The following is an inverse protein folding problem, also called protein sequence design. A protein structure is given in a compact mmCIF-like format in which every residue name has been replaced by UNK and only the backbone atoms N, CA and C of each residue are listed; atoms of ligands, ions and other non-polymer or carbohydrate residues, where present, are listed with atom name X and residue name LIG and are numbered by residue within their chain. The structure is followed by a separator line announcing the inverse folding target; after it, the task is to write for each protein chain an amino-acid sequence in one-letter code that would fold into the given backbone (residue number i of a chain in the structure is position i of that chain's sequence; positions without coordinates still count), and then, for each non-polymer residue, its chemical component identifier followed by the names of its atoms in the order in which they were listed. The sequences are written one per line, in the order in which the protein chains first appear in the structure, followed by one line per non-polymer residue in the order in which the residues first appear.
data_IF_766266742539
#
_entry.id   IF_766266742539
#
_cell.length_a   1.000
_cell.length_b   1.000
_cell.length_c   1.000
_cell.angle_alpha   90.00
_cell.angle_beta   90.00
_cell.angle_gamma   90.00
#
_symmetry.space_group_name_H-M   'P 1'
#
loop_
_entity.id
_entity.type
_entity.pdbx_description
1 polymer ?
#
# COMPACT_ATOMS: atom_id res chain seq x y z
N UNK A 1 2.02 -29.53 -3.79
CA UNK A 1 1.79 -29.58 -5.00
C UNK A 1 2.26 -28.05 -4.89
N UNK A 2 1.96 -26.84 -4.09
CA UNK A 2 2.60 -25.70 -4.13
C UNK A 2 3.72 -25.21 -3.21
N UNK A 3 4.21 -25.90 -2.82
CA UNK A 3 5.56 -25.70 -1.83
C UNK A 3 6.73 -26.13 -3.01
N UNK A 4 6.23 -26.47 -3.79
CA UNK A 4 7.70 -26.97 -5.02
C UNK A 4 7.67 -25.69 -6.25
N UNK A 5 6.79 -25.02 -6.26
CA UNK A 5 6.85 -23.85 -7.29
C UNK A 5 7.39 -22.95 -6.14
N UNK A 6 7.29 -22.41 -5.38
CA UNK A 6 7.85 -21.26 -4.54
C UNK A 6 9.50 -21.59 -4.62
N UNK A 7 9.79 -22.90 -4.71
CA UNK A 7 11.58 -22.75 -4.06
C UNK A 7 11.98 -22.82 -5.49
N UNK A 8 11.20 -22.91 -6.74
CA UNK A 8 11.67 -23.15 -7.91
C UNK A 8 11.96 -21.34 -8.37
N UNK A 9 11.34 -20.48 -7.72
CA UNK A 9 11.67 -19.27 -7.83
C UNK A 9 12.77 -18.29 -7.80
N UNK A 10 13.29 -18.87 -6.20
CA UNK A 10 14.32 -18.17 -5.98
C UNK A 10 15.77 -19.00 -6.31
N UNK A 11 15.32 -19.92 -7.16
CA UNK A 11 16.68 -20.39 -8.19
C UNK A 11 16.75 -20.35 -9.35
N UNK A 12 15.66 -19.72 -10.07
CA UNK A 12 15.44 -19.16 -11.44
C UNK A 12 16.52 -17.68 -11.43
N UNK A 13 16.27 -16.77 -10.48
CA UNK A 13 17.20 -15.51 -10.69
C UNK A 13 18.57 -15.30 -10.50
N UNK A 14 19.18 -16.74 -10.53
CA UNK A 14 21.17 -16.72 -10.58
C UNK A 14 21.74 -17.26 -12.29
N UNK A 15 20.58 -17.20 -13.24
CA UNK A 15 21.26 -17.56 -14.46
C UNK A 15 20.50 -16.22 -16.04
N UNK A 16 21.43 -15.10 -15.81
CA UNK A 16 21.82 -14.35 -17.25
C UNK A 16 20.29 -14.31 -18.00
N UNK A 17 19.59 -13.29 -17.95
CA UNK A 17 18.97 -12.42 -18.59
C UNK A 17 19.18 -11.13 -18.66
N UNK A 18 19.74 -10.50 -19.33
CA UNK A 18 19.53 -8.80 -18.59
C UNK A 18 17.93 -8.59 -19.93
N UNK A 19 16.93 -8.89 -19.11
CA UNK A 19 15.79 -8.28 -19.00
C UNK A 19 15.55 -6.81 -18.68
N UNK A 20 15.08 -5.48 -19.15
CA UNK A 20 14.14 -4.85 -18.56
C UNK A 20 13.35 -5.16 -17.42
N UNK A 21 13.51 -5.82 -16.24
CA UNK A 21 12.61 -5.87 -15.15
C UNK A 21 12.26 -4.66 -14.83
N UNK A 22 10.72 -4.28 -15.20
CA UNK A 22 10.52 -3.47 -14.44
C UNK A 22 10.26 -3.67 -12.69
N UNK A 23 10.62 -2.82 -12.03
CA UNK A 23 10.75 -2.63 -10.76
C UNK A 23 9.42 -2.34 -10.05
N UNK A 24 8.93 -3.22 -9.00
CA UNK A 24 7.42 -2.95 -8.64
C UNK A 24 7.57 -1.16 -8.06
N UNK A 25 6.49 -0.26 -9.16
CA UNK A 25 6.44 0.69 -8.24
C UNK A 25 4.94 0.84 -8.48
N UNK A 26 4.72 2.15 -7.40
CA UNK A 26 3.29 2.84 -7.20
C UNK A 26 2.98 4.14 -7.85
N UNK A 27 2.75 4.92 -8.52
CA UNK A 27 1.85 6.36 -9.18
C UNK A 27 0.98 6.89 -9.31
N UNK A 28 0.64 8.16 -8.83
CA UNK A 28 -1.30 8.74 -9.14
C UNK A 28 -0.78 9.34 -10.62
N UNK A 29 -2.21 8.64 -11.01
CA UNK A 29 -2.60 10.13 -12.14
C UNK A 29 -2.95 11.58 -11.26
N UNK A 30 -2.76 11.71 -10.16
CA UNK A 30 -4.10 12.61 -9.44
C UNK A 30 -2.68 13.53 -8.76
N UNK A 31 -1.75 13.31 -8.63
CA UNK A 31 -0.56 13.78 -8.07
C UNK A 31 1.20 13.26 -8.70
N UNK A 32 2.17 13.82 -8.43
CA UNK A 32 3.18 13.75 -8.56
C UNK A 32 3.76 13.10 -6.69
N UNK A 33 5.07 12.58 -7.00
CA UNK A 33 6.18 12.12 -5.97
C UNK A 33 5.98 13.67 -5.41
N UNK A 34 6.12 13.27 -4.00
CA UNK A 34 6.11 14.87 -3.22
C UNK A 34 4.98 16.10 -3.08
N UNK A 35 4.19 15.63 -4.41
CA UNK A 35 3.32 16.89 -4.82
C UNK A 35 1.86 17.01 -4.09
N UNK A 36 0.92 17.88 -4.51
CA UNK A 36 0.11 17.89 -3.67
C UNK A 36 -1.29 17.00 -3.80
N UNK A 37 -1.52 16.38 -3.19
CA UNK A 37 -3.14 15.45 -3.48
C UNK A 37 -3.53 16.55 -3.26
N UNK A 38 -4.77 16.27 -4.23
CA UNK A 38 -6.02 16.92 -4.64
C UNK A 38 -7.37 16.93 -3.46
N UNK A 39 -7.56 18.36 -3.17
CA UNK A 39 -8.45 18.57 -2.29
C UNK A 39 -9.87 17.64 -1.99
N UNK A 40 -10.29 17.37 -2.99
CA UNK A 40 -11.87 16.72 -2.89
C UNK A 40 -10.83 15.15 -2.44
N UNK A 41 -9.86 14.88 -2.31
CA UNK A 41 -9.47 13.37 -1.97
C UNK A 41 -9.34 13.77 -0.25
N UNK A 42 -9.17 14.73 0.35
CA UNK A 42 -9.21 15.10 2.05
C UNK A 42 -10.64 14.87 2.70
N UNK A 43 -10.21 14.12 3.12
CA UNK A 43 -11.51 13.39 4.57
C UNK A 43 -12.76 14.48 4.77
N UNK A 44 -12.61 15.64 4.63
CA UNK A 44 -13.55 16.82 4.85
C UNK A 44 -14.18 17.59 3.81
N UNK A 45 -13.67 17.00 2.53
CA UNK A 45 -13.57 17.72 1.18
C UNK A 45 -14.00 16.94 0.05
N UNK A 46 -14.77 15.61 0.50
CA UNK A 46 -15.41 14.44 -0.53
C UNK A 46 -15.06 13.48 -0.37
N UNK A 47 -13.69 13.08 0.44
CA UNK A 47 -13.13 11.89 0.74
C UNK A 47 -12.71 11.36 -0.41
N UNK A 48 -12.67 11.66 -1.81
CA UNK A 48 -12.42 10.26 -3.01
C UNK A 48 -11.16 10.15 -2.94
N UNK A 49 -11.64 8.94 -2.76
CA UNK A 49 -10.11 7.74 -3.36
C UNK A 49 -9.15 8.59 -3.96
N UNK A 50 -7.91 8.90 -4.17
CA UNK A 50 -6.91 9.21 -5.65
C UNK A 50 -6.89 7.73 -6.51
N UNK A 51 -6.72 8.45 -7.40
CA UNK A 51 -6.33 7.19 -8.42
C UNK A 51 -4.94 6.46 -8.10
N UNK A 52 -4.44 5.60 -7.78
CA UNK A 52 -3.41 4.77 -7.57
C UNK A 52 -3.21 3.75 -8.56
N UNK A 53 -1.59 3.86 -9.72
CA UNK A 53 -1.44 2.78 -10.05
C UNK A 53 -0.30 2.04 -9.34
N UNK A 54 -0.53 0.72 -9.56
CA UNK A 54 0.36 -0.53 -9.03
C UNK A 54 1.09 -0.96 -10.58
N UNK A 55 2.74 -1.01 -10.82
CA UNK A 55 3.52 -1.96 -11.58
C UNK A 55 4.35 -3.13 -11.19
N UNK A 56 3.92 -4.27 -11.51
CA UNK A 56 4.56 -5.62 -10.65
C UNK A 56 5.96 -5.52 -11.92
N UNK A 57 7.00 -6.65 -11.13
CA UNK A 57 7.93 -6.77 -11.81
C UNK A 57 8.06 -7.97 -13.31
N UNK A 58 7.08 -8.66 -13.00
CA UNK A 58 6.10 -9.58 -13.92
C UNK A 58 5.32 -10.00 -13.57
N UNK A 59 4.90 -10.19 -15.11
CA UNK A 59 3.41 -10.47 -15.29
C UNK A 59 2.74 -11.42 -14.98
N UNK A 60 2.77 -12.00 -13.67
CA UNK A 60 1.86 -13.11 -12.82
C UNK A 60 1.48 -12.72 -11.50
N UNK A 61 0.26 -13.41 -11.14
CA UNK A 61 -0.67 -13.22 -10.24
C UNK A 61 0.29 -12.66 -9.16
N UNK A 62 0.20 -11.36 -8.24
CA UNK A 62 0.78 -11.19 -7.12
C UNK A 62 -0.53 -10.82 -6.00
N UNK A 63 -0.02 -11.35 -4.96
CA UNK A 63 -0.36 -10.77 -3.74
C UNK A 63 0.02 -9.49 -3.31
N UNK A 64 -0.43 -8.89 -3.05
CA UNK A 64 -0.21 -7.41 -2.29
C UNK A 64 -0.77 -6.44 -1.67
N UNK A 65 -0.29 -6.06 -0.35
CA UNK A 65 -0.64 -4.48 0.61
C UNK A 65 -0.37 -3.67 0.35
N UNK A 66 -1.74 -2.34 0.51
CA UNK A 66 -1.56 -1.19 0.59
C UNK A 66 -1.23 -0.42 1.52
N UNK A 67 -0.63 0.24 2.35
CA UNK A 67 -0.57 0.69 3.71
C UNK A 67 -0.68 2.68 3.06
N UNK A 68 -1.39 3.64 3.60
CA UNK A 68 -1.04 4.79 3.76
C UNK A 68 -1.25 5.63 5.04
N UNK A 69 -0.42 5.88 5.52
CA UNK A 69 -0.04 6.45 6.26
C UNK A 69 0.27 8.27 6.79
N UNK A 70 0.12 9.14 8.00
CA UNK A 70 0.18 9.85 8.15
C UNK A 70 1.37 10.10 8.96
N UNK A 71 2.66 10.28 8.97
CA UNK A 71 3.94 10.16 10.01
C UNK A 71 3.56 11.67 10.96
N UNK A 72 3.43 12.47 9.76
CA UNK A 72 3.10 14.24 10.87
C UNK A 72 2.41 14.26 11.75
N UNK A 73 1.56 13.27 11.72
CA UNK A 73 -0.22 13.40 12.81
C UNK A 73 0.89 12.60 14.17
N UNK A 74 2.13 12.48 13.91
CA UNK A 74 2.66 12.09 15.57
C UNK A 74 3.26 13.64 16.23
N UNK A 75 2.84 14.38 15.50
CA UNK A 75 2.64 15.86 16.73
C UNK A 75 1.91 16.39 17.10
N UNK A 76 0.68 16.54 16.51
CA UNK A 76 -0.95 16.47 16.84
C UNK A 76 -1.51 15.55 17.99
N UNK A 77 -1.29 14.28 17.46
CA UNK A 77 -2.13 13.20 18.05
C UNK A 77 -1.25 11.89 18.99
N UNK A 78 0.04 11.85 18.39
CA UNK A 78 1.03 11.23 19.45
C UNK A 78 1.14 9.95 18.98
N UNK A 79 0.38 9.47 17.26
CA UNK A 79 0.88 8.68 17.23
C UNK A 79 1.07 8.61 15.32
N UNK A 80 1.44 7.41 14.34
CA UNK A 80 1.12 7.55 13.00
C UNK A 80 -0.21 7.42 12.62
N UNK A 81 -0.79 8.35 11.99
CA UNK A 81 -2.10 7.95 11.50
C UNK A 81 -2.24 7.20 10.24
N UNK A 82 -3.35 5.89 10.76
CA UNK A 82 -3.71 4.91 9.43
C UNK A 82 -4.94 5.54 8.60
N UNK A 83 -4.64 5.84 7.16
CA UNK A 83 -5.49 6.30 6.22
C UNK A 83 -6.34 5.00 5.52
N UNK A 84 -5.25 4.35 5.11
CA UNK A 84 -5.95 3.21 4.48
C UNK A 84 -5.09 2.39 4.45
N UNK A 85 -5.88 0.87 4.45
CA UNK A 85 -4.96 -0.79 4.63
C UNK A 85 -5.71 -1.37 3.64
N UNK A 86 -5.27 -1.95 2.54
CA UNK A 86 -5.91 -3.23 1.61
C UNK A 86 -5.01 -3.75 1.38
N UNK A 87 -5.68 -4.74 0.88
CA UNK A 87 -5.17 -6.41 0.83
C UNK A 87 -5.58 -6.95 -0.40
N UNK A 88 -5.13 -7.76 -1.21
CA UNK A 88 -5.42 -8.59 -2.64
C UNK A 88 -4.71 -9.79 -2.40
N UNK A 89 -5.16 -11.36 -2.54
CA UNK A 89 -4.10 -12.24 -2.91
C UNK A 89 -4.14 -12.42 -4.16
N UNK A 90 -3.39 -13.22 -4.99
CA UNK A 90 -2.51 -13.44 -6.02
C UNK A 90 -3.57 -13.94 -7.21
N UNK A 91 -4.25 -14.69 -6.25
CA UNK A 91 -5.60 -15.34 -6.94
C UNK A 91 -6.90 -14.69 -6.55
N UNK A 92 -7.06 -13.93 -6.08
CA UNK A 92 -8.27 -13.34 -5.35
C UNK A 92 -9.07 -12.26 -6.11
N UNK A 93 -9.85 -12.00 -7.12
CA UNK A 93 -10.14 -10.99 -7.72
C UNK A 93 -11.02 -9.84 -6.45
N UNK A 94 -11.00 -10.12 -5.31
CA UNK A 94 -11.38 -9.39 -4.07
C UNK A 94 -10.35 -8.56 -3.47
N UNK A 95 -10.35 -7.31 -3.44
CA UNK A 95 -9.41 -6.44 -2.61
C UNK A 95 -10.34 -6.18 -1.24
N UNK A 96 -9.32 -7.17 -0.16
CA UNK A 96 -10.07 -6.91 1.30
C UNK A 96 -9.72 -5.17 2.00
N UNK A 97 -10.38 -4.77 2.46
CA UNK A 97 -10.21 -3.54 3.34
C UNK A 97 -9.99 -3.77 4.90
N UNK A 98 -8.85 -3.09 5.31
CA UNK A 98 -8.48 -3.16 6.17
C UNK A 98 -9.29 -1.74 7.42
N UNK A 99 -9.15 -1.78 8.67
CA UNK A 99 -9.67 -1.07 9.26
C UNK A 99 -9.02 0.89 9.17
N UNK A 100 -9.43 1.69 9.35
CA UNK A 100 -8.32 2.88 9.48
C UNK A 100 -8.82 3.44 10.81
N UNK A 101 -8.02 4.70 10.51
CA UNK A 101 -7.75 5.54 12.40
C UNK A 101 -9.34 6.43 12.73
N UNK A 102 -9.65 6.36 11.38
CA UNK A 102 -10.85 7.01 11.63
C UNK A 102 -12.15 5.85 11.81
N UNK A 103 -11.84 4.61 11.92
CA UNK A 103 -12.88 3.88 12.39
C UNK A 103 -13.65 3.09 11.34
N UNK A 104 -13.22 3.40 10.24
CA UNK A 104 -14.09 3.22 9.10
C UNK A 104 -13.41 1.95 8.44
N UNK A 105 -13.58 1.45 7.04
CA UNK A 105 -12.96 0.64 6.25
C UNK A 105 -12.31 1.20 5.23
N UNK A 106 -11.36 0.91 4.47
CA UNK A 106 -10.69 1.34 3.40
C UNK A 106 -10.12 2.87 3.66
N UNK A 107 -10.20 3.70 2.34
CA UNK A 107 -10.05 4.87 2.45
C UNK A 107 -10.48 6.18 3.77
N UNK A 108 -9.67 6.28 3.84
CA UNK A 108 -9.78 7.78 4.28
C UNK A 108 -8.81 8.94 4.46
N UNK A 109 -9.19 9.77 3.91
CA UNK A 109 -8.58 11.11 3.54
C UNK A 109 -7.64 11.91 4.02
N UNK A 110 -6.81 12.94 3.57
CA UNK A 110 -6.08 13.69 4.61
C UNK A 110 -6.86 14.26 5.61
N UNK A 111 -6.73 14.80 6.63
CA UNK A 111 -7.22 15.81 7.40
C UNK A 111 -6.27 16.66 8.52
N UNK A 112 -5.34 16.79 8.45
CA UNK A 112 -4.41 17.23 8.99
C UNK A 112 -4.76 18.60 9.98
N UNK A 113 -4.76 18.84 11.12
CA UNK A 113 -4.99 19.72 12.04
C UNK A 113 -4.15 20.96 12.42
N UNK A 114 -2.79 20.62 12.20
CA UNK A 114 -1.87 21.89 12.17
C UNK A 114 -1.35 22.46 10.83
N UNK A 115 -1.63 22.14 9.96
CA UNK A 115 -0.72 22.84 8.83
C UNK A 115 -0.46 21.39 7.94
N UNK A 116 0.27 21.66 7.03
CA UNK A 116 0.48 20.63 5.76
C UNK A 116 1.16 19.41 6.70
N UNK A 117 0.72 18.10 5.77
CA UNK A 117 1.37 16.68 6.27
C UNK A 117 1.69 16.03 5.15
N UNK A 118 2.67 15.31 5.26
CA UNK A 118 3.18 14.46 4.17
C UNK A 118 2.29 12.98 4.86
N UNK A 119 2.05 12.35 3.19
CA UNK A 119 1.28 10.83 3.63
C UNK A 119 2.28 10.09 2.73
N UNK A 120 2.16 9.17 2.88
CA UNK A 120 3.15 7.83 2.62
C UNK A 120 2.49 6.86 2.17
N UNK A 121 2.16 6.64 0.92
CA UNK A 121 1.58 4.97 0.44
C UNK A 121 3.08 4.01 0.37
N UNK A 122 2.62 3.17 0.78
CA UNK A 122 3.32 1.97 0.60
C UNK A 122 2.94 0.43 0.10
N UNK A 123 3.63 0.36 -1.32
CA UNK A 123 3.06 -1.20 -2.05
C UNK A 123 3.72 -1.88 -1.55
N UNK A 124 3.56 -2.88 -0.84
CA UNK A 124 4.19 -4.35 -0.80
C UNK A 124 4.38 -5.34 -1.65
N UNK A 125 5.21 -6.58 -2.51
CA UNK A 125 4.99 -7.26 -3.42
C UNK A 125 5.31 -8.32 -2.32
N UNK A 126 4.04 -9.45 -2.28
CA UNK A 126 4.40 -10.46 -1.40
C UNK A 126 4.70 -11.74 -2.11
N UNK A 127 5.01 -13.32 -0.84
CA UNK A 127 5.30 -14.22 -1.90
C UNK A 127 4.39 -15.00 -1.77
N UNK A 128 3.17 -14.96 -1.17
CA UNK A 128 2.46 -16.04 -0.28
C UNK A 128 1.20 -15.14 -0.18
N UNK A 129 -0.05 -15.51 0.02
CA UNK A 129 -1.61 -15.62 0.16
C UNK A 129 -1.44 -15.16 1.40
N UNK A 130 -2.28 -14.20 2.26
CA UNK A 130 -2.42 -13.59 3.42
C UNK A 130 -3.85 -14.31 3.98
N UNK A 131 -3.76 -14.99 5.45
CA UNK A 131 -5.23 -15.34 6.14
C UNK A 131 -5.49 -14.06 6.97
N UNK A 132 -6.00 -13.00 6.14
CA UNK A 132 -6.60 -11.57 6.50
C UNK A 132 -8.03 -11.41 6.39
N UNK A 133 -8.72 -11.13 7.32
CA UNK A 133 -10.10 -10.91 7.43
C UNK A 133 -10.37 -9.50 7.30
N UNK A 134 -12.08 -9.01 6.75
CA UNK A 134 -11.91 -7.86 6.04
C UNK A 134 -12.00 -6.93 7.93
N UNK A 135 -11.34 -5.72 7.70
CA UNK A 135 -11.34 -5.07 9.07
C UNK A 135 -9.87 -5.17 9.92
N UNK A 136 -9.35 -5.84 8.72
CA UNK A 136 -7.67 -6.13 9.40
C UNK A 136 -6.97 -4.55 10.38
N UNK A 137 -6.35 -4.51 11.00
CA UNK A 137 -5.21 -3.52 11.57
C UNK A 137 -4.14 -3.82 10.79
N UNK A 138 -3.36 -2.42 10.76
CA UNK A 138 -2.68 -2.41 10.40
C UNK A 138 -1.31 -3.13 11.01
N UNK A 139 -1.09 -3.68 12.68
CA UNK A 139 -0.79 -4.56 12.82
C UNK A 139 -0.98 -6.09 12.62
N UNK A 140 -1.88 -6.18 12.74
CA UNK A 140 -2.12 -7.68 12.33
C UNK A 140 -1.71 -7.84 10.42
N UNK A 141 -1.90 -6.84 9.49
CA UNK A 141 -1.24 -6.74 8.22
C UNK A 141 0.34 -7.21 8.07
N UNK A 142 1.03 -6.03 8.92
CA UNK A 142 2.71 -6.08 9.17
C UNK A 142 2.91 -7.52 10.08
N UNK A 143 2.31 -8.12 10.97
CA UNK A 143 2.11 -9.34 11.43
C UNK A 143 2.43 -10.34 10.48
N UNK A 144 1.43 -10.64 9.16
CA UNK A 144 1.05 -11.17 8.24
C UNK A 144 1.88 -10.95 7.18
N UNK A 145 2.39 -9.93 7.15
CA UNK A 145 3.35 -9.86 5.96
C UNK A 145 4.89 -10.52 6.43
N UNK A 146 5.01 -10.15 7.49
CA UNK A 146 6.51 -10.62 8.42
C UNK A 146 7.32 -11.77 7.32
N UNK A 147 8.15 -11.92 6.96
CA UNK A 147 9.04 -13.00 6.47
C UNK A 147 8.35 -13.44 4.91
N UNK A 148 7.56 -12.46 4.49
CA UNK A 148 6.45 -12.95 2.89
C UNK A 148 6.61 -11.06 1.75
N UNK A 149 7.55 -10.71 2.40
CA UNK A 149 7.97 -8.88 1.25
C UNK A 149 8.63 -9.60 0.75
N UNK A 150 8.77 -9.62 -1.07
CA UNK A 150 9.21 -9.64 -1.80
C UNK A 150 10.04 -8.00 -2.85
N UNK A 151 9.33 -6.95 -2.70
CA UNK A 151 9.69 -5.89 -3.07
C UNK A 151 8.36 -5.05 -2.07
N UNK A 152 9.03 -3.84 -1.92
CA UNK A 152 7.95 -2.41 -0.89
C UNK A 152 8.78 -1.23 -2.29
N UNK A 153 7.55 -0.15 -2.59
CA UNK A 153 8.11 0.77 -3.34
C UNK A 153 6.81 1.87 -2.74
N UNK A 154 7.48 3.12 -2.70
CA UNK A 154 6.58 4.54 -1.85
C UNK A 154 6.38 5.32 -2.89
N UNK A 155 4.98 6.49 -2.96
CA UNK A 155 4.82 6.98 -3.41
C UNK A 155 3.77 7.88 -1.84
N UNK A 156 4.76 9.40 -2.11
CA UNK A 156 4.41 10.32 -1.02
C UNK A 156 3.39 11.25 -1.62
N UNK A 157 2.20 12.06 -1.20
CA UNK A 157 1.76 13.03 -1.23
C UNK A 157 1.83 14.54 0.30
N UNK A 158 1.31 15.46 -0.45
CA UNK A 158 1.58 16.32 0.46
C UNK A 158 -0.26 16.48 0.56
N UNK A 159 -1.05 17.82 1.87
CA UNK A 159 -2.36 18.15 1.95
C UNK A 159 -1.87 19.09 3.13
N UNK A 160 -2.33 20.14 2.51
CA UNK A 160 -2.60 21.50 3.27
C UNK A 160 -4.55 21.55 3.86
N UNK A 161 -4.63 21.49 4.78
CA UNK A 161 -5.92 21.69 4.91
C UNK A 161 -6.98 22.53 4.39
#
# INVERSE_FOLDING_TARGET
MIRSFLKTRKLYFKNNYSMNMSELSITSSDFKEGGEIPKECGYKHGNKTPSIDFSFPENEPHAYALIMDDPDAMKAVGKVWVHWLEYAGAFDEHVIQGKNDFGELGYGGPAPPDGRHTYVFKLYDLDSDLDLKKGFSKQELEDAMKGHILAEAKLTGTFTP
#
